data_IF_194355445379
#
_entry.id   IF_194355445379
#
_cell.length_a   1.000
_cell.length_b   1.000
_cell.length_c   1.000
_cell.angle_alpha   90.00
_cell.angle_beta   90.00
_cell.angle_gamma   90.00
#
_symmetry.space_group_name_H-M   'P 1'
#
loop_
_entity.id
_entity.type
_entity.pdbx_description
1 polymer ?
#
# COMPACT_ATOMS: atom_id res chain seq x y z
N UNK A 1 -5.61 -0.91 -18.18
CA UNK A 1 -4.36 -1.77 -18.07
C UNK A 1 -3.75 -2.37 -19.34
N UNK A 2 -4.08 -3.32 -19.79
CA UNK A 2 -3.36 -3.30 -21.68
C UNK A 2 -3.09 -2.32 -21.74
N UNK A 3 -3.98 -1.04 -22.33
CA UNK A 3 -2.70 -0.13 -23.20
C UNK A 3 -1.36 0.28 -22.78
N UNK A 4 -1.47 0.20 -21.27
CA UNK A 4 -0.37 1.06 -20.72
C UNK A 4 0.20 -0.23 -20.08
N UNK A 5 0.90 -1.36 -20.81
CA UNK A 5 1.48 -2.30 -20.54
C UNK A 5 1.23 -2.59 -18.75
N UNK A 6 0.14 -2.59 -18.19
CA UNK A 6 0.22 -3.21 -16.56
C UNK A 6 -0.16 -4.16 -16.86
N UNK A 7 0.28 -4.79 -16.06
CA UNK A 7 -0.01 -6.47 -15.76
C UNK A 7 -1.08 -6.75 -14.63
N UNK A 8 -0.36 -6.46 -13.92
CA UNK A 8 -1.43 -6.49 -12.47
C UNK A 8 -1.30 -5.03 -11.79
N UNK A 9 -2.47 -5.06 -11.04
CA UNK A 9 -3.07 -4.24 -9.77
C UNK A 9 -3.49 -4.51 -8.46
N UNK A 10 -2.84 -3.88 -7.49
CA UNK A 10 -3.74 -3.87 -6.43
C UNK A 10 -5.20 -2.98 -6.70
N UNK A 11 -5.74 -3.92 -6.37
CA UNK A 11 -7.22 -3.17 -5.88
C UNK A 11 -7.61 -3.18 -4.37
N UNK A 12 -7.53 -1.85 -3.94
CA UNK A 12 -7.33 -1.58 -2.58
C UNK A 12 -9.23 -1.36 -2.02
N UNK A 13 -9.68 -1.58 -0.69
CA UNK A 13 -10.67 -1.25 -0.69
C UNK A 13 -11.01 0.03 -0.15
N UNK A 14 -12.07 1.00 0.07
CA UNK A 14 -12.34 2.27 0.66
C UNK A 14 -12.08 1.83 1.79
N UNK A 15 -11.87 2.78 2.69
CA UNK A 15 -12.29 3.32 4.57
C UNK A 15 -13.30 3.44 4.90
N UNK A 16 -14.62 2.64 5.03
CA UNK A 16 -15.67 2.63 5.15
C UNK A 16 -15.84 3.03 6.32
N UNK A 17 -16.26 3.70 7.27
CA UNK A 17 -17.12 3.58 8.71
C UNK A 17 -17.58 3.17 9.08
N UNK A 18 -18.52 2.62 8.38
CA UNK A 18 -19.52 1.36 8.27
C UNK A 18 -19.10 -0.10 8.36
N UNK A 19 -19.06 -0.98 9.00
CA UNK A 19 -18.69 -2.34 8.87
C UNK A 19 -19.16 -2.91 8.19
N UNK A 20 -20.77 -2.61 7.77
CA UNK A 20 -22.14 -3.32 6.23
C UNK A 20 -21.32 -3.21 5.17
N UNK A 21 -20.74 -1.85 5.22
CA UNK A 21 -20.20 -1.10 3.73
C UNK A 21 -18.63 -2.02 3.56
N UNK A 22 -17.87 -2.32 4.83
CA UNK A 22 -16.48 -2.70 4.14
C UNK A 22 -17.19 -4.38 4.19
N UNK A 23 -18.25 -4.80 4.87
CA UNK A 23 -18.45 -6.20 4.24
C UNK A 23 -18.78 -6.88 3.20
N UNK A 24 -19.47 -5.70 2.27
CA UNK A 24 -20.32 -5.45 1.31
C UNK A 24 -19.35 -5.21 0.40
N UNK A 25 -18.52 -4.84 0.40
CA UNK A 25 -17.20 -4.24 -0.63
C UNK A 25 -16.33 -5.30 -1.11
N UNK A 26 -15.55 -5.94 0.18
CA UNK A 26 -14.82 -7.04 0.25
C UNK A 26 -15.49 -8.36 -0.49
N UNK A 27 -16.65 -8.63 -0.09
CA UNK A 27 -17.85 -9.68 -1.55
C UNK A 27 -17.43 -9.14 -2.58
N UNK A 28 -17.32 -8.00 -3.10
CA UNK A 28 -17.11 -7.48 -4.39
C UNK A 28 -15.36 -7.66 -4.98
N UNK A 29 -14.66 -7.42 -4.05
CA UNK A 29 -13.12 -7.54 -3.91
C UNK A 29 -12.94 -9.13 -3.96
N UNK A 30 -13.40 -10.18 -3.03
CA UNK A 30 -13.17 -11.88 -3.77
C UNK A 30 -13.66 -12.09 -4.92
N UNK A 31 -14.92 -11.62 -5.69
CA UNK A 31 -15.21 -11.79 -6.62
C UNK A 31 -14.21 -11.32 -7.96
N UNK A 32 -13.86 -9.82 -7.61
CA UNK A 32 -13.01 -9.49 -8.73
C UNK A 32 -11.59 -10.39 -8.61
N UNK A 33 -11.17 -10.82 -7.26
CA UNK A 33 -10.10 -11.65 -6.84
C UNK A 33 -10.45 -13.01 -7.90
N UNK A 34 -11.34 -13.62 -7.92
CA UNK A 34 -11.75 -15.14 -8.01
C UNK A 34 -11.75 -15.05 -10.02
N UNK A 35 -12.62 -13.97 -10.27
CA UNK A 35 -12.41 -13.47 -12.37
C UNK A 35 -11.51 -13.37 -12.96
N UNK A 36 -10.58 -12.04 -11.88
CA UNK A 36 -8.74 -12.09 -12.54
C UNK A 36 -7.72 -12.08 -11.68
N UNK A 37 -7.79 -13.89 -10.89
CA UNK A 37 -6.37 -13.88 -10.31
C UNK A 37 -5.55 -13.40 -10.68
N UNK A 38 -4.88 -13.61 -11.49
CA UNK A 38 -3.52 -13.02 -12.28
C UNK A 38 -3.79 -11.35 -12.80
N UNK A 39 -4.36 -10.78 -12.50
CA UNK A 39 -4.33 -9.26 -12.79
C UNK A 39 -4.68 -8.31 -11.62
N UNK A 40 -5.48 -8.99 -10.60
CA UNK A 40 -5.48 -8.16 -9.40
C UNK A 40 -5.15 -9.23 -8.10
N UNK A 41 -4.20 -8.33 -6.75
CA UNK A 41 -4.40 -8.53 -5.83
C UNK A 41 -5.11 -7.86 -4.79
N UNK A 42 -6.40 -8.48 -4.61
CA UNK A 42 -7.12 -7.22 -3.98
C UNK A 42 -7.00 -7.16 -2.34
N UNK A 43 -7.38 -6.10 -1.96
CA UNK A 43 -6.99 -5.72 -0.33
C UNK A 43 -8.55 -6.00 0.11
N UNK A 44 -8.55 -6.21 1.21
CA UNK A 44 -9.92 -6.24 2.13
C UNK A 44 -9.80 -4.58 2.80
N UNK A 45 -11.19 -4.23 2.91
CA UNK A 45 -11.43 -2.91 3.99
C UNK A 45 -11.94 -3.15 5.14
N UNK A 46 -11.50 -2.74 6.29
CA UNK A 46 -11.81 -3.33 7.59
C UNK A 46 -12.27 -1.72 7.88
N UNK A 47 -13.03 -1.93 8.83
CA UNK A 47 -13.26 -0.81 10.23
C UNK A 47 -12.79 -1.17 11.61
N UNK A 48 -11.74 -0.99 12.28
CA UNK A 48 -11.26 -1.00 13.04
C UNK A 48 -11.81 -0.94 14.28
N UNK A 49 -12.80 -0.22 14.33
CA UNK A 49 -13.48 0.04 15.37
C UNK A 49 -14.75 -0.86 15.91
N UNK A 50 -15.18 -1.77 14.52
CA UNK A 50 -15.94 -2.72 15.20
C UNK A 50 -15.59 -4.01 15.66
N UNK A 51 -14.26 -3.90 16.44
CA UNK A 51 -13.60 -4.69 17.37
C UNK A 51 -13.70 -6.22 17.10
N UNK A 52 -13.58 -7.25 18.08
CA UNK A 52 -13.96 -8.95 17.35
C UNK A 52 -14.68 -9.02 15.66
N UNK A 53 -16.03 -8.22 15.32
CA UNK A 53 -16.02 -8.48 14.22
C UNK A 53 -15.32 -7.86 13.10
N UNK A 54 -14.37 -7.39 13.16
CA UNK A 54 -13.44 -6.80 12.45
C UNK A 54 -12.25 -7.96 12.23
N UNK A 55 -11.60 -8.42 13.60
CA UNK A 55 -10.92 -10.03 13.56
C UNK A 55 -11.81 -10.92 13.01
N UNK A 56 -12.42 -11.09 13.17
CA UNK A 56 -13.17 -12.10 12.29
C UNK A 56 -13.65 -11.85 10.47
N UNK A 57 -13.99 -10.99 10.61
CA UNK A 57 -13.83 -9.75 8.92
C UNK A 57 -12.37 -10.42 8.27
N UNK A 58 -10.94 -10.18 8.83
CA UNK A 58 -10.44 -10.46 8.68
C UNK A 58 -9.53 -11.87 8.07
N UNK A 59 -10.41 -12.85 9.36
CA UNK A 59 -10.39 -13.90 9.12
C UNK A 59 -10.90 -14.49 7.50
N UNK A 60 -12.00 -14.05 7.73
CA UNK A 60 -13.44 -14.16 6.69
C UNK A 60 -12.46 -14.38 5.18
N UNK A 61 -11.53 -12.75 5.06
CA UNK A 61 -11.02 -12.57 3.27
C UNK A 61 -9.86 -12.95 3.54
N UNK A 62 -9.16 -13.78 3.95
CA UNK A 62 -8.17 -13.86 4.03
C UNK A 62 -8.17 -15.42 4.09
N UNK A 63 -8.89 -15.98 4.46
CA UNK A 63 -9.43 -17.40 3.92
C UNK A 63 -10.34 -17.62 2.44
N UNK A 64 -10.25 -16.38 1.75
CA UNK A 64 -11.24 -16.30 0.40
C UNK A 64 -10.94 -16.15 -0.23
N UNK A 65 -8.98 -15.14 -0.17
CA UNK A 65 -7.87 -15.40 -1.19
C UNK A 65 -7.35 -13.66 -1.12
N UNK A 66 -8.01 -12.58 -0.21
CA UNK A 66 -7.86 -11.57 -0.53
C UNK A 66 -6.06 -11.38 0.34
N UNK A 67 -5.53 -10.15 -0.43
CA UNK A 67 -3.55 -10.11 -0.60
C UNK A 67 -3.19 -9.48 0.56
N UNK A 68 -4.26 -8.90 1.28
CA UNK A 68 -4.08 -7.54 1.80
C UNK A 68 -4.71 -7.26 2.30
N UNK A 69 -4.47 -5.63 3.39
CA UNK A 69 -6.08 -4.64 4.12
C UNK A 69 -5.51 -3.55 3.49
N UNK A 70 -6.83 -3.11 3.26
CA UNK A 70 -6.44 -1.17 2.79
C UNK A 70 -7.06 -0.88 1.98
N UNK A 71 -7.14 0.01 1.16
CA UNK A 71 -6.74 1.36 2.28
C UNK A 71 -7.35 1.62 4.02
N UNK A 72 -6.65 1.85 4.48
CA UNK A 72 -7.02 2.26 5.87
C UNK A 72 -6.94 3.60 5.98
N UNK A 73 -8.21 4.49 6.47
CA UNK A 73 -8.42 6.03 6.60
C UNK A 73 -8.50 6.49 7.58
N UNK A 74 -7.88 6.49 9.13
CA UNK A 74 -7.96 6.78 10.26
C UNK A 74 -8.87 7.68 10.29
N UNK A 75 -8.76 9.06 9.92
CA UNK A 75 -9.49 10.02 9.98
C UNK A 75 -10.85 10.06 9.13
N UNK A 76 -11.18 9.23 7.81
CA UNK A 76 -12.46 8.93 7.71
C UNK A 76 -13.34 7.76 8.13
N UNK A 77 -12.51 7.10 8.81
CA UNK A 77 -13.34 5.39 9.65
C UNK A 77 -13.31 6.47 10.88
N UNK A 78 -12.99 7.45 11.57
CA UNK A 78 -13.18 7.95 13.31
C UNK A 78 -12.17 7.34 14.13
N UNK A 79 -10.82 6.80 13.93
CA UNK A 79 -10.01 6.34 15.22
C UNK A 79 -8.56 6.61 14.77
N UNK A 80 -7.62 6.83 15.73
CA UNK A 80 -6.42 7.19 15.61
C UNK A 80 -5.41 6.24 15.24
N UNK A 81 -4.08 6.84 14.89
CA UNK A 81 -3.15 5.36 14.41
C UNK A 81 -2.12 5.35 15.95
N UNK A 82 -2.76 6.15 16.93
CA UNK A 82 -2.05 6.13 18.15
C UNK A 82 -2.87 5.13 19.36
N UNK A 83 -3.85 4.77 18.59
CA UNK A 83 -5.13 4.08 19.30
C UNK A 83 -4.87 2.21 19.55
N UNK A 84 -3.86 2.28 20.51
CA UNK A 84 -3.33 0.86 20.72
C UNK A 84 -4.45 -0.28 21.15
N UNK A 85 -5.29 0.25 21.83
CA UNK A 85 -6.24 -0.70 22.22
C UNK A 85 -7.01 -1.32 20.57
N UNK A 86 -7.21 -0.36 19.62
CA UNK A 86 -8.16 -0.55 18.14
C UNK A 86 -6.85 -1.69 17.56
N UNK A 87 -5.87 -1.12 17.55
CA UNK A 87 -5.03 -1.18 16.52
C UNK A 87 -4.47 -1.65 16.55
N UNK A 88 -3.42 -2.40 18.06
CA UNK A 88 -2.62 -3.43 18.47
C UNK A 88 -3.30 -4.80 18.07
N UNK A 89 -4.69 -5.39 18.29
CA UNK A 89 -5.48 -6.69 17.77
C UNK A 89 -5.11 -6.74 16.24
N UNK A 90 -5.35 -5.57 15.57
CA UNK A 90 -6.15 -5.71 13.99
C UNK A 90 -4.60 -5.70 13.19
N UNK A 91 -3.61 -5.24 14.12
CA UNK A 91 -1.95 -5.48 13.44
C UNK A 91 -1.64 -6.86 13.37
N UNK A 92 -1.42 -7.12 14.76
CA UNK A 92 -1.18 -8.69 15.05
C UNK A 92 -2.01 -9.75 14.53
N UNK A 93 -3.07 -9.86 14.02
CA UNK A 93 -4.25 -10.71 13.64
C UNK A 93 -3.52 -10.90 11.58
N UNK A 94 -3.22 -9.26 11.52
CA UNK A 94 -3.04 -9.03 9.65
C UNK A 94 -1.41 -9.90 9.74
N UNK A 95 -0.90 -9.33 10.80
CA UNK A 95 0.87 -9.85 10.56
C UNK A 95 0.82 -11.50 10.63
N UNK A 96 -0.08 -12.08 11.74
CA UNK A 96 -0.36 -13.60 11.67
C UNK A 96 -0.74 -14.36 10.66
N UNK A 97 -1.51 -13.68 9.60
CA UNK A 97 -1.98 -13.86 8.37
C UNK A 97 -1.49 -13.86 7.29
N UNK A 98 -0.25 -13.08 7.50
CA UNK A 98 0.78 -12.19 6.25
C UNK A 98 -0.21 -11.30 5.91
N UNK A 99 -0.50 -10.54 6.07
CA UNK A 99 -1.30 -9.83 4.97
C UNK A 99 -0.67 -8.52 5.31
N UNK A 100 -0.40 -7.60 4.22
CA UNK A 100 0.40 -6.36 4.81
C UNK A 100 -1.27 -5.39 4.48
N UNK A 101 -0.62 -3.98 4.77
CA UNK A 101 -1.51 -3.39 5.58
C UNK A 101 -1.19 -2.07 4.81
N UNK A 102 -2.18 -1.23 3.95
CA UNK A 102 -2.01 0.35 3.13
C UNK A 102 -3.02 0.95 4.18
N UNK A 103 -2.20 1.80 4.61
CA UNK A 103 -2.52 3.18 5.59
C UNK A 103 -2.61 4.54 4.97
N UNK A 104 -3.66 5.05 5.15
CA UNK A 104 -3.18 6.87 4.30
C UNK A 104 -2.47 7.59 5.99
N UNK A 105 -1.69 8.27 4.68
CA UNK A 105 -0.98 9.16 5.95
C UNK A 105 -1.31 10.28 5.17
N UNK A 106 -0.69 11.67 5.60
CA UNK A 106 -1.38 13.00 5.13
C UNK A 106 0.53 13.78 5.21
N UNK A 107 0.14 14.58 4.84
CA UNK A 107 1.77 15.48 4.86
C UNK A 107 1.03 16.58 6.25
N UNK A 108 1.89 16.41 6.77
CA UNK A 108 1.65 18.06 7.95
C UNK A 108 1.57 19.44 7.42
N UNK A 109 2.26 19.66 6.57
CA UNK A 109 2.57 20.93 5.74
C UNK A 109 1.69 20.69 4.35
N UNK A 110 1.71 21.94 3.73
CA UNK A 110 1.18 22.18 1.93
C UNK A 110 -0.07 22.18 2.14
N UNK A 111 -0.60 22.46 0.95
CA UNK A 111 -2.36 22.87 0.86
C UNK A 111 -3.07 21.97 1.36
N UNK A 112 -4.45 22.71 1.80
CA UNK A 112 -5.75 21.79 2.53
C UNK A 112 -6.58 20.88 0.90
N UNK A 113 -6.78 20.02 0.83
CA UNK A 113 -7.49 18.94 0.20
C UNK A 113 -8.41 18.29 0.69
N UNK A 114 -9.57 17.78 0.02
CA UNK A 114 -10.83 17.17 0.09
C UNK A 114 -9.88 15.52 0.18
N UNK A 115 -10.11 14.98 1.60
CA UNK A 115 -9.51 13.82 2.10
C UNK A 115 -7.98 13.69 2.48
N UNK A 116 -7.23 14.78 2.58
CA UNK A 116 -6.25 15.34 3.78
C UNK A 116 -5.98 14.68 4.63
N UNK A 117 -6.83 14.18 5.76
CA UNK A 117 -7.01 14.11 6.71
C UNK A 117 -6.11 14.82 7.82
N UNK A 118 -6.01 13.98 8.81
CA UNK A 118 -5.09 14.88 10.46
C UNK A 118 -3.68 13.22 10.39
N UNK A 119 -3.52 11.92 9.68
CA UNK A 119 -3.21 11.25 10.05
C UNK A 119 -1.46 11.39 9.42
N UNK A 120 -1.11 11.81 10.85
CA UNK A 120 0.59 12.34 11.17
C UNK A 120 1.89 11.16 10.63
N UNK A 121 2.75 11.82 9.86
CA UNK A 121 4.27 10.78 9.19
C UNK A 121 4.76 10.53 10.98
N UNK A 122 4.54 11.08 12.52
CA UNK A 122 4.66 11.18 13.31
C UNK A 122 4.06 9.55 14.13
N UNK A 123 2.91 9.19 13.93
CA UNK A 123 2.10 8.40 14.23
C UNK A 123 2.05 7.33 13.23
N UNK A 124 2.64 7.17 12.29
CA UNK A 124 2.66 5.92 10.74
C UNK A 124 4.24 5.68 11.61
N UNK A 125 5.22 6.25 12.16
CA UNK A 125 6.33 6.11 12.79
C UNK A 125 6.60 5.65 14.07
N UNK A 126 5.41 5.47 15.02
CA UNK A 126 5.13 5.57 16.18
C UNK A 126 4.42 3.93 16.10
N UNK A 127 3.45 3.74 15.14
CA UNK A 127 2.92 2.13 14.37
C UNK A 127 4.05 1.88 14.08
N UNK A 128 4.88 1.58 13.06
CA UNK A 128 6.20 0.88 12.49
C UNK A 128 7.06 0.46 13.76
N UNK A 129 7.10 1.22 14.98
CA UNK A 129 8.38 1.30 15.99
C UNK A 129 7.27 0.32 16.88
N UNK A 130 6.01 0.34 16.88
CA UNK A 130 4.86 -0.85 18.40
C UNK A 130 5.28 -2.12 17.12
N UNK A 131 4.96 -2.06 15.89
CA UNK A 131 4.81 -3.38 15.09
C UNK A 131 5.93 -3.79 14.66
N UNK A 132 7.18 -3.85 14.63
CA UNK A 132 8.01 -4.46 13.42
C UNK A 132 8.49 -5.17 12.46
N UNK A 133 7.74 -6.37 13.30
CA UNK A 133 7.11 -7.24 12.28
C UNK A 133 6.32 -7.07 10.54
N UNK A 134 5.46 -6.07 11.27
CA UNK A 134 3.91 -5.96 10.44
C UNK A 134 4.70 -5.31 9.08
N UNK A 135 4.28 -6.24 7.84
CA UNK A 135 4.66 -5.69 6.50
C UNK A 135 3.25 -3.93 6.42
N UNK A 136 4.06 -3.00 7.05
CA UNK A 136 2.99 -1.87 6.74
C UNK A 136 3.52 -1.27 4.96
N UNK A 137 2.89 -0.57 4.67
CA UNK A 137 2.57 0.42 3.21
C UNK A 137 1.99 1.69 3.35
N UNK A 138 2.98 2.29 4.11
CA UNK A 138 2.21 4.25 3.79
C UNK A 138 1.92 4.74 2.94
N UNK A 139 0.51 5.10 2.85
CA UNK A 139 0.39 5.71 1.51
C UNK A 139 0.51 7.22 1.10
N UNK A 140 0.49 7.01 -0.09
CA UNK A 140 1.35 8.74 -0.39
C UNK A 140 2.41 9.29 0.05
N UNK A 141 3.22 8.39 -0.34
CA UNK A 141 4.68 8.82 0.24
C UNK A 141 4.90 9.07 1.89
N UNK A 142 4.27 8.30 2.69
CA UNK A 142 3.81 8.61 4.41
C UNK A 142 3.83 10.00 4.24
N UNK A 143 2.98 10.59 3.73
CA UNK A 143 3.16 12.02 4.21
C UNK A 143 4.72 12.86 4.34
N UNK A 144 5.72 12.33 3.84
CA UNK A 144 6.87 12.77 3.77
C UNK A 144 7.79 11.95 4.89
N UNK A 145 7.14 11.20 5.39
CA UNK A 145 7.95 10.41 6.68
C UNK A 145 9.29 9.62 5.93
N UNK A 146 9.64 9.51 4.77
CA UNK A 146 11.12 8.67 4.23
C UNK A 146 11.91 9.90 4.22
N UNK A 147 12.06 11.34 3.95
CA UNK A 147 12.48 12.30 4.03
C UNK A 147 13.50 12.48 6.02
N UNK A 148 12.68 11.30 6.91
CA UNK A 148 13.00 11.53 8.22
C UNK A 148 14.12 10.13 8.33
N UNK A 149 14.42 9.32 7.57
CA UNK A 149 14.93 8.05 7.29
C UNK A 149 16.38 8.62 6.93
N UNK A 150 16.69 9.84 6.70
CA UNK A 150 18.06 10.60 7.48
C UNK A 150 18.71 10.66 8.67
N UNK A 151 17.84 10.24 9.40
CA UNK A 151 18.32 10.26 10.94
C UNK A 151 18.29 8.32 11.11
N UNK A 152 19.48 8.00 11.62
CA UNK A 152 19.71 6.50 11.63
C UNK A 152 18.45 6.10 12.29
N UNK A 153 18.17 6.33 13.42
CA UNK A 153 16.65 5.93 14.58
C UNK A 153 15.54 5.69 13.58
N UNK A 154 15.41 6.87 12.82
CA UNK A 154 13.87 6.79 12.03
C UNK A 154 14.21 5.55 11.04
N UNK A 155 15.11 5.20 10.54
CA UNK A 155 15.48 4.28 9.42
C UNK A 155 15.47 3.04 9.91
N UNK A 156 16.00 2.62 10.94
CA UNK A 156 16.16 1.52 11.99
C UNK A 156 14.75 0.81 11.62
N UNK A 157 13.80 1.74 12.80
CA UNK A 157 12.66 1.80 12.70
C UNK A 157 11.38 1.54 11.52
N UNK A 158 12.10 2.01 10.50
CA UNK A 158 10.92 2.04 9.22
C UNK A 158 11.43 0.38 7.97
N UNK A 159 12.65 0.36 8.34
CA UNK A 159 13.46 -0.93 7.38
C UNK A 159 12.26 -1.50 7.02
N UNK A 160 11.13 -2.41 7.60
CA UNK A 160 10.11 -2.95 6.81
C UNK A 160 8.50 -2.73 6.19
N UNK A 161 9.02 -1.22 6.75
CA UNK A 161 7.92 -0.56 5.95
C UNK A 161 7.72 -0.06 4.37
N UNK A 162 7.34 0.19 3.36
CA UNK A 162 6.57 0.51 2.53
C UNK A 162 6.30 2.10 2.54
N UNK A 163 6.66 2.92 0.83
CA UNK A 163 5.75 3.95 0.42
C UNK A 163 5.43 3.73 -1.03
N UNK A 164 3.89 4.11 -1.36
CA UNK A 164 3.27 4.06 -2.13
C UNK A 164 3.28 5.17 -2.90
N UNK A 165 3.47 5.41 -4.15
CA UNK A 165 3.38 6.56 -4.89
C UNK A 165 2.29 7.47 -5.29
N UNK A 166 1.04 7.06 -4.90
CA UNK A 166 -0.33 7.52 -5.35
C UNK A 166 -0.20 8.76 -5.23
N UNK A 167 -0.95 9.81 -5.85
CA UNK A 167 -1.62 10.73 -5.53
C UNK A 167 -0.26 12.00 -6.11
N UNK A 168 1.12 11.15 -6.33
CA UNK A 168 2.34 12.62 -6.31
C UNK A 168 1.95 13.45 -7.13
N UNK A 169 1.47 12.93 -8.20
CA UNK A 169 1.12 14.25 -8.98
C UNK A 169 0.40 15.59 -8.60
N UNK A 170 -0.35 15.78 -7.58
CA UNK A 170 -0.78 17.08 -6.65
C UNK A 170 0.12 16.98 -5.62
N UNK A 171 0.92 15.95 -5.00
CA UNK A 171 1.60 16.40 -3.16
C UNK A 171 3.05 16.57 -3.82
N UNK A 172 3.70 15.66 -4.45
CA UNK A 172 4.86 15.78 -4.81
C UNK A 172 5.31 16.18 -6.16
N UNK A 173 6.50 16.80 -6.41
CA UNK A 173 7.87 16.83 -7.58
C UNK A 173 7.92 15.21 -7.77
N UNK A 174 7.57 14.80 -9.51
CA UNK A 174 8.28 13.57 -10.05
C UNK A 174 9.76 13.05 -8.82
N UNK A 175 10.50 14.39 -8.90
CA UNK A 175 12.05 13.53 -8.40
C UNK A 175 11.66 13.01 -6.80
N UNK A 176 11.04 12.96 -6.44
CA UNK A 176 10.43 12.23 -4.94
C UNK A 176 11.19 10.89 -5.06
N UNK A 177 10.64 10.25 -6.78
CA UNK A 177 10.81 9.14 -6.94
C UNK A 177 12.23 8.68 -6.54
N UNK A 178 13.45 9.54 -6.99
CA UNK A 178 14.81 9.27 -7.10
C UNK A 178 15.31 9.10 -6.12
N UNK A 179 14.78 10.75 -5.10
CA UNK A 179 15.18 11.16 -3.71
C UNK A 179 14.89 9.79 -2.40
N UNK A 180 13.69 9.39 -2.82
CA UNK A 180 13.25 8.37 -2.04
C UNK A 180 13.90 6.95 -2.22
N UNK A 181 13.88 6.68 -3.17
CA UNK A 181 15.07 5.22 -3.61
C UNK A 181 16.41 5.21 -3.43
N UNK A 182 16.88 6.48 -3.38
CA UNK A 182 18.32 6.84 -2.75
C UNK A 182 18.24 7.02 -1.70
N UNK A 183 17.55 7.64 -0.62
CA UNK A 183 17.80 7.66 1.01
C UNK A 183 16.91 6.02 1.63
N UNK A 184 16.30 5.86 1.04
CA UNK A 184 15.31 4.26 1.62
C UNK A 184 15.68 3.00 1.04
N UNK A 185 15.85 3.33 -0.22
CA UNK A 185 16.41 1.98 -0.92
C UNK A 185 15.11 1.81 -2.06
N UNK A 186 15.16 1.39 -3.51
CA UNK A 186 14.25 1.14 -4.29
C UNK A 186 13.45 -0.32 -3.90
N UNK A 187 13.52 -0.69 -3.08
CA UNK A 187 12.96 -2.32 -2.87
C UNK A 187 11.78 -1.31 -2.14
N UNK A 188 11.60 -0.48 -1.54
CA UNK A 188 10.70 0.04 -0.39
C UNK A 188 9.52 0.65 -1.24
N UNK A 189 9.81 1.21 -1.98
CA UNK A 189 9.06 2.05 -3.15
C UNK A 189 7.86 1.12 -3.83
N UNK A 190 6.45 1.41 -3.75
CA UNK A 190 5.61 0.72 -4.52
C UNK A 190 4.90 1.73 -5.72
N UNK A 191 4.79 1.06 -7.41
CA UNK A 191 4.12 2.37 -8.11
C UNK A 191 2.59 2.06 -7.99
N UNK A 192 2.12 3.39 -7.14
CA UNK A 192 0.72 3.73 -7.45
C UNK A 192 0.13 5.15 -8.12
N UNK A 193 -0.90 4.87 -8.75
CA UNK A 193 -1.43 6.16 -8.79
C UNK A 193 -2.65 7.18 -8.48
N UNK A 194 -3.62 5.86 -7.51
CA UNK A 194 -4.31 6.21 -7.00
C UNK A 194 -6.24 6.45 -8.20
N UNK A 195 -5.63 5.23 -9.01
CA UNK A 195 -6.64 5.01 -10.25
C UNK A 195 -8.40 5.24 -9.37
N UNK A 196 -9.45 5.64 -10.00
CA UNK A 196 -9.25 6.51 -10.83
C UNK A 196 -8.75 7.84 -10.85
N UNK A 197 -8.24 8.26 -9.78
CA UNK A 197 -7.93 10.03 -9.78
C UNK A 197 -7.00 10.22 -10.99
N UNK A 198 -6.32 9.67 -10.91
CA UNK A 198 -4.68 9.88 -11.91
C UNK A 198 -4.97 8.24 -12.78
N UNK A 199 -4.54 8.97 -14.03
CA UNK A 199 -4.41 8.02 -15.10
C UNK A 199 -3.29 7.26 -15.34
N UNK A 200 -2.97 6.00 -15.50
CA UNK A 200 -2.24 5.09 -14.81
C UNK A 200 -0.90 5.64 -16.07
N UNK A 201 -1.31 5.64 -17.48
CA UNK A 201 -0.43 5.98 -18.66
C UNK A 201 0.25 7.29 -18.75
N UNK A 202 -0.08 8.41 -18.34
CA UNK A 202 0.09 9.75 -18.45
C UNK A 202 1.55 9.28 -17.05
N UNK A 203 1.29 9.24 -15.86
CA UNK A 203 2.00 8.57 -14.39
C UNK A 203 3.01 7.83 -15.09
N UNK A 204 3.07 6.63 -15.65
CA UNK A 204 3.92 5.91 -15.92
C UNK A 204 5.24 6.69 -16.77
N UNK A 205 4.98 6.92 -17.92
CA UNK A 205 5.44 7.61 -19.09
C UNK A 205 6.42 8.61 -17.93
N UNK A 206 5.78 9.75 -17.00
CA UNK A 206 6.36 10.33 -16.29
C UNK A 206 7.69 9.85 -15.40
N UNK A 207 7.53 8.33 -14.54
CA UNK A 207 8.39 7.76 -13.54
C UNK A 207 9.28 7.27 -14.48
N UNK A 208 9.12 6.72 -15.59
CA UNK A 208 9.97 6.28 -16.67
C UNK A 208 11.07 7.21 -17.12
N UNK A 209 10.48 8.77 -17.37
CA UNK A 209 11.14 9.49 -18.30
C UNK A 209 12.08 10.07 -16.87
N UNK A 210 11.84 9.95 -15.65
CA UNK A 210 12.81 10.03 -14.52
C UNK A 210 14.43 9.62 -14.60
N UNK A 211 14.68 8.88 -15.54
CA UNK A 211 16.05 7.86 -15.70
C UNK A 211 16.84 7.61 -14.28
N UNK A 212 16.01 6.83 -13.49
CA UNK A 212 16.25 5.62 -12.32
C UNK A 212 17.08 4.51 -13.00
N UNK A 213 17.98 3.97 -13.01
CA UNK A 213 18.88 2.85 -12.41
C UNK A 213 17.87 1.96 -13.02
N UNK A 214 17.54 1.06 -14.31
CA UNK A 214 16.37 -0.25 -14.96
C UNK A 214 16.53 -0.88 -13.43
N UNK A 215 17.36 -1.38 -12.39
CA UNK A 215 17.02 -2.57 -11.55
C UNK A 215 16.06 -1.85 -10.76
N UNK A 216 16.41 -0.39 -10.52
CA UNK A 216 15.63 0.27 -9.30
C UNK A 216 14.24 0.28 -9.61
N UNK A 217 14.35 0.92 -11.01
CA UNK A 217 12.67 0.85 -11.73
C UNK A 217 12.15 -0.42 -12.18
N UNK A 218 12.42 -1.30 -12.21
CA UNK A 218 11.82 -2.19 -12.09
C UNK A 218 11.05 -3.15 -10.79
N UNK A 219 11.76 -2.63 -9.80
CA UNK A 219 11.95 -2.77 -8.43
C UNK A 219 10.29 -2.20 -8.38
N UNK A 220 10.44 -0.48 -8.22
CA UNK A 220 9.46 0.02 -8.32
C UNK A 220 7.99 -0.31 -9.04
N UNK A 221 8.29 -0.32 -10.11
CA UNK A 221 6.60 -0.40 -11.14
C UNK A 221 6.11 -1.86 -11.02
N UNK A 222 6.89 -2.87 -10.08
CA UNK A 222 6.09 -4.01 -10.31
C UNK A 222 6.57 -5.30 -9.08
N UNK A 223 8.24 -5.58 -8.84
CA UNK A 223 8.36 -6.33 -8.49
C UNK A 223 8.15 -6.48 -6.84
N UNK A 224 8.91 -5.21 -5.98
CA UNK A 224 8.31 -4.95 -4.95
C UNK A 224 6.97 -5.17 -4.30
N UNK A 225 5.66 -4.79 -5.44
CA UNK A 225 4.36 -5.02 -5.34
C UNK A 225 4.02 -6.27 -5.04
N UNK A 226 4.77 -7.60 -6.22
CA UNK A 226 4.68 -9.12 -5.97
C UNK A 226 5.39 -9.58 -4.90
N UNK A 227 6.43 -9.54 -4.45
CA UNK A 227 7.45 -9.43 -3.16
C UNK A 227 6.36 -9.43 -1.84
N UNK A 228 5.95 -8.19 -1.90
CA UNK A 228 4.79 -7.56 -0.92
C UNK A 228 3.69 -8.10 -0.36
N UNK A 229 2.76 -9.18 -1.58
CA UNK A 229 1.95 -9.85 -1.44
C UNK A 229 2.49 -11.52 -1.60
N UNK A 230 3.80 -11.87 -1.71
CA UNK A 230 4.16 -13.27 -1.91
C UNK A 230 3.73 -13.79 -3.13
N UNK A 231 4.43 -15.13 -3.27
CA UNK A 231 4.99 -15.68 -4.31
C UNK A 231 3.63 -16.26 -5.18
N UNK A 232 2.79 -16.49 -4.24
CA UNK A 232 1.44 -17.09 -4.45
C UNK A 232 0.45 -15.87 -5.40
N UNK A 233 1.22 -14.63 -5.62
CA UNK A 233 0.37 -14.26 -6.81
C UNK A 233 1.06 -14.11 -7.90
N UNK A 234 0.46 -15.21 -8.97
CA UNK A 234 1.27 -15.42 -10.34
C UNK A 234 0.86 -14.28 -10.87
N UNK A 235 0.96 -12.95 -11.02
CA UNK A 235 0.74 -11.94 -12.03
C UNK A 235 1.05 -11.89 -13.09
N UNK A 236 0.30 -11.86 -14.71
CA UNK A 236 0.41 -11.87 -16.07
C UNK A 236 1.61 -11.15 -15.80
N UNK A 237 2.36 -12.37 -17.11
CA UNK A 237 3.60 -11.20 -17.52
C UNK A 237 5.03 -11.77 -16.71
N UNK A 238 4.74 -12.07 -15.39
CA UNK A 238 5.96 -13.30 -14.96
C UNK A 238 6.44 -14.69 -15.61
N UNK A 239 6.91 -14.21 -17.04
CA UNK A 239 7.63 -15.57 -17.51
C UNK A 239 8.79 -16.32 -16.60
N UNK A 240 7.93 -17.78 -15.71
CA UNK A 240 9.38 -18.05 -15.09
C UNK A 240 10.48 -17.82 -15.82
N UNK A 241 11.28 -17.31 -15.24
CA UNK A 241 13.07 -17.90 -16.18
C UNK A 241 13.31 -18.81 -16.27
N UNK A 242 13.07 -19.76 -17.03
CA UNK A 242 13.71 -20.44 -18.23
C UNK A 242 12.96 -20.70 -19.39
N UNK A 243 12.84 -19.59 -20.37
CA UNK A 243 13.61 -19.93 -21.89
C UNK A 243 14.65 -19.05 -22.40
N UNK A 244 15.77 -19.62 -21.82
CA UNK A 244 17.08 -19.41 -23.00
C UNK A 244 16.87 -20.13 -24.05
N UNK A 245 16.39 -19.81 -24.73
CA UNK A 245 16.49 -20.24 -26.71
C UNK A 245 17.01 -18.99 -27.53
N UNK A 246 18.03 -19.34 -27.60
CA UNK A 246 19.12 -18.92 -28.63
C UNK A 246 18.78 -17.87 -29.57
#
# INVERSE_FOLDING_TARGET
MDRNGIDGAFALGFGWSDPSLCHMHNDYLIDVQRQYPERFASFATIQPLAGDSALAELSRVAGAGLRGVGELMPHGQGYRLDDWDILDPLVDCTTALGLPLVIHISEPVGHNYQGKGDVSPIAAWQLAARHPHARIVFAHWGGGLPFYELMPEVANVLRSTYYDSAATTYLYRFEVFKIVAEMCSADRVLFGTDYPLLKQGPFLQKVRALGLPEPALNRILGENAVELVGPSWQCRGRATGSDTRF
#
